data_IF_638902079141
#
_entry.id   IF_638902079141
#
_cell.length_a   1.000
_cell.length_b   1.000
_cell.length_c   1.000
_cell.angle_alpha   90.00
_cell.angle_beta   90.00
_cell.angle_gamma   90.00
#
_symmetry.space_group_name_H-M   'P 1'
#
loop_
_entity.id
_entity.type
_entity.pdbx_description
1 polymer ?
#
# COMPACT_ATOMS: atom_id res chain seq x y z
N UNK A 1 2.11 52.24 -25.92
CA UNK A 1 1.41 51.56 -24.50
C UNK A 1 1.47 49.90 -23.93
N UNK A 2 1.97 50.34 -23.13
CA UNK A 2 2.56 48.79 -22.65
C UNK A 2 1.45 48.24 -21.59
N UNK A 3 0.47 47.55 -21.78
CA UNK A 3 -0.69 47.52 -20.87
C UNK A 3 -0.88 45.23 -20.52
N UNK A 4 0.02 45.27 -19.35
CA UNK A 4 -0.08 43.83 -18.78
C UNK A 4 -1.37 43.15 -18.65
N UNK A 5 -1.10 42.03 -19.22
CA UNK A 5 -1.99 40.75 -18.52
C UNK A 5 -1.28 39.18 -18.41
N UNK A 6 -1.28 39.36 -16.81
CA UNK A 6 -0.92 38.23 -16.17
C UNK A 6 -1.44 37.13 -16.78
N UNK A 7 -1.37 35.41 -16.72
CA UNK A 7 -1.76 34.01 -16.81
C UNK A 7 -0.43 33.58 -16.93
N UNK A 8 -0.51 32.97 -14.88
CA UNK A 8 -1.18 31.87 -14.64
C UNK A 8 -0.74 30.48 -15.25
N UNK A 9 -0.37 29.87 -14.01
CA UNK A 9 -0.11 28.22 -13.50
C UNK A 9 0.73 27.75 -14.71
N UNK A 10 1.81 26.93 -13.05
CA UNK A 10 1.86 25.63 -13.31
C UNK A 10 2.35 24.72 -14.70
N UNK A 11 3.12 25.03 -14.69
CA UNK A 11 3.87 23.52 -15.69
C UNK A 11 3.96 22.37 -15.03
N UNK A 12 2.96 21.61 -14.39
CA UNK A 12 2.68 20.30 -13.73
C UNK A 12 3.38 19.20 -14.99
N UNK A 13 3.77 18.37 -14.44
CA UNK A 13 4.29 17.33 -15.33
C UNK A 13 5.80 17.25 -16.45
N UNK A 14 6.48 17.34 -15.62
CA UNK A 14 8.24 17.24 -16.12
C UNK A 14 8.44 15.61 -15.65
N UNK A 15 8.59 14.90 -15.91
CA UNK A 15 9.70 13.58 -15.54
C UNK A 15 8.56 12.27 -15.15
N UNK A 16 7.50 11.77 -15.40
CA UNK A 16 7.27 9.74 -15.30
C UNK A 16 7.70 9.78 -16.29
N UNK A 17 8.69 9.98 -17.01
CA UNK A 17 8.85 8.58 -18.09
C UNK A 17 10.59 8.22 -17.72
N UNK A 18 10.85 7.16 -16.73
CA UNK A 18 11.95 6.25 -16.55
C UNK A 18 11.33 5.02 -15.81
N UNK A 19 11.55 4.10 -16.52
CA UNK A 19 11.31 2.90 -15.94
C UNK A 19 10.22 1.60 -16.49
N UNK A 20 11.10 0.49 -17.83
CA UNK A 20 10.07 0.25 -18.61
C UNK A 20 9.60 -1.00 -17.86
N UNK A 21 8.25 -1.25 -18.30
CA UNK A 21 7.55 -3.11 -18.12
C UNK A 21 7.59 -3.09 -16.62
N UNK A 22 7.14 -1.91 -15.50
CA UNK A 22 7.27 -2.32 -14.27
C UNK A 22 6.08 -3.45 -13.58
N UNK A 23 6.45 -3.99 -13.55
CA UNK A 23 4.82 -4.49 -12.82
C UNK A 23 4.89 -3.99 -11.41
N UNK A 24 2.92 -4.15 -11.10
CA UNK A 24 2.51 -3.25 -10.42
C UNK A 24 3.24 -3.23 -9.21
N UNK A 25 3.20 -2.59 -7.89
CA UNK A 25 4.37 -2.38 -7.02
C UNK A 25 3.68 -2.96 -5.80
N UNK A 26 4.20 -3.97 -5.09
CA UNK A 26 4.23 -5.34 -4.11
C UNK A 26 4.40 -4.58 -3.30
N UNK A 27 3.69 -5.34 -1.85
CA UNK A 27 3.88 -5.19 -0.38
C UNK A 27 4.93 -5.76 -0.14
N UNK A 28 6.06 -4.87 0.26
CA UNK A 28 7.23 -5.18 1.04
C UNK A 28 6.75 -5.60 2.75
N UNK A 29 6.37 -6.61 3.01
CA UNK A 29 6.11 -6.84 4.58
C UNK A 29 7.12 -7.38 5.41
N UNK A 30 8.17 -7.90 4.94
CA UNK A 30 9.50 -8.67 5.92
C UNK A 30 9.51 -7.53 6.84
N UNK A 31 9.12 -6.24 7.42
CA UNK A 31 9.08 -6.20 8.78
C UNK A 31 8.57 -4.98 8.70
N UNK A 32 7.97 -4.40 9.86
CA UNK A 32 6.90 -3.11 10.43
C UNK A 32 7.21 -1.96 9.42
N UNK A 33 8.83 -1.60 9.78
CA UNK A 33 9.44 -0.44 8.64
C UNK A 33 9.33 -0.96 7.64
N UNK A 34 9.18 -1.69 6.33
CA UNK A 34 9.31 -2.34 5.54
C UNK A 34 7.58 -2.19 4.66
N UNK A 35 6.97 -2.62 5.39
CA UNK A 35 5.51 -2.66 5.76
C UNK A 35 4.90 -1.27 5.31
N UNK A 36 5.54 0.13 6.32
CA UNK A 36 4.75 1.37 6.37
C UNK A 36 5.47 1.98 5.01
N UNK A 37 6.71 1.78 4.38
CA UNK A 37 7.32 2.22 3.29
C UNK A 37 6.44 2.04 2.38
N UNK A 38 5.73 0.37 1.91
CA UNK A 38 5.14 0.11 0.96
C UNK A 38 3.90 0.20 1.14
N UNK A 39 3.10 0.80 2.04
CA UNK A 39 1.99 1.35 2.03
C UNK A 39 1.99 2.42 1.51
N UNK A 40 3.33 3.18 1.77
CA UNK A 40 3.44 4.88 1.46
C UNK A 40 3.71 5.05 -0.42
N UNK A 41 4.65 4.07 -0.68
CA UNK A 41 4.74 4.12 -2.25
C UNK A 41 3.33 3.51 -2.85
N UNK A 42 2.75 2.65 -2.22
CA UNK A 42 1.78 1.89 -3.04
C UNK A 42 0.20 2.80 -3.11
N UNK A 43 0.63 3.36 -2.06
CA UNK A 43 -0.71 4.53 -1.68
C UNK A 43 -1.20 5.80 -2.56
N UNK A 44 0.80 5.94 -3.21
CA UNK A 44 0.69 7.21 -3.50
C UNK A 44 0.03 7.48 -4.95
N UNK A 45 -0.82 8.71 -5.03
CA UNK A 45 -1.85 8.91 -5.74
C UNK A 45 -3.33 8.52 -5.75
N UNK A 46 -3.71 7.76 -4.39
CA UNK A 46 -4.34 7.64 -4.18
C UNK A 46 -5.50 8.74 -2.94
N UNK A 47 -6.83 8.67 -3.57
CA UNK A 47 -7.53 9.95 -2.44
C UNK A 47 -7.26 9.12 -1.09
N UNK A 48 -8.07 10.43 0.01
CA UNK A 48 -8.04 9.65 1.16
C UNK A 48 -9.16 8.34 1.66
N UNK A 49 -9.84 8.38 1.06
CA UNK A 49 -10.78 7.31 0.81
C UNK A 49 -9.77 6.15 0.26
N UNK A 50 -9.56 6.12 -0.78
CA UNK A 50 -8.87 5.14 -1.47
C UNK A 50 -7.85 4.22 -0.47
N UNK A 51 -6.93 5.19 0.01
CA UNK A 51 -5.92 5.11 1.04
C UNK A 51 -6.40 4.65 1.84
N UNK A 52 -7.91 5.29 2.98
CA UNK A 52 -8.34 4.57 3.85
C UNK A 52 -8.49 2.90 3.60
N UNK A 53 -9.15 2.64 2.69
CA UNK A 53 -10.02 1.38 1.85
C UNK A 53 -8.79 0.49 1.97
N UNK A 54 -7.66 1.03 1.65
CA UNK A 54 -6.40 0.05 1.34
C UNK A 54 -5.67 -0.13 2.32
N UNK A 55 -5.64 0.53 3.37
CA UNK A 55 -5.12 0.85 5.26
C UNK A 55 -6.22 -0.52 5.48
N UNK A 56 -6.97 -0.27 5.47
CA UNK A 56 -8.04 -0.54 6.15
C UNK A 56 -7.93 -2.50 5.71
N UNK A 57 -8.24 -2.52 4.36
CA UNK A 57 -7.57 -3.84 3.81
C UNK A 57 -6.33 -4.50 4.28
N UNK A 58 -5.33 -3.77 4.40
CA UNK A 58 -4.04 -4.52 5.05
C UNK A 58 -4.09 -5.08 6.38
N UNK A 59 -5.06 -4.32 7.45
CA UNK A 59 -5.12 -4.13 8.81
C UNK A 59 -5.67 -5.70 8.81
N UNK A 60 -7.53 -5.97 8.33
CA UNK A 60 -8.18 -6.72 8.31
C UNK A 60 -7.20 -8.19 8.07
N UNK A 61 -6.63 -8.51 6.56
CA UNK A 61 -5.66 -9.39 6.18
C UNK A 61 -4.62 -10.06 7.46
N UNK A 62 -4.08 -8.79 8.12
CA UNK A 62 -2.84 -9.08 8.77
C UNK A 62 -3.60 -9.39 9.88
N UNK A 63 -4.36 -9.05 10.25
CA UNK A 63 -5.31 -9.44 11.48
C UNK A 63 -6.00 -10.99 11.36
N UNK A 64 -6.56 -11.22 10.51
CA UNK A 64 -6.99 -12.43 9.73
C UNK A 64 -5.66 -14.04 10.15
N UNK A 65 -4.95 -13.50 8.85
CA UNK A 65 -3.24 -14.03 9.50
C UNK A 65 -3.06 -14.45 10.56
N UNK A 66 -2.89 -13.44 11.50
CA UNK A 66 -2.23 -13.43 13.06
C UNK A 66 -3.66 -14.81 13.65
N UNK A 67 -4.88 -14.43 13.77
CA UNK A 67 -6.30 -15.00 14.41
C UNK A 67 -5.94 -16.49 14.10
N UNK A 68 -5.71 -16.96 12.50
CA UNK A 68 -5.77 -18.37 11.98
C UNK A 68 -3.82 -18.90 12.48
N UNK A 69 -2.97 -17.97 12.62
CA UNK A 69 -1.71 -18.59 13.18
C UNK A 69 -2.23 -18.96 14.56
N UNK A 70 -2.81 -17.98 15.47
CA UNK A 70 -2.59 -18.03 17.09
C UNK A 70 -3.70 -19.05 17.61
N UNK A 71 -4.42 -20.27 16.02
CA UNK A 71 -5.35 -21.23 16.94
C UNK A 71 -4.26 -22.76 16.43
N UNK A 72 -2.72 -22.47 16.03
CA UNK A 72 -1.77 -23.86 15.89
C UNK A 72 -0.48 -23.44 16.94
N UNK A 73 -0.50 -21.77 16.98
CA UNK A 73 0.64 -21.14 17.60
C UNK A 73 0.65 -20.44 19.27
N UNK A 74 1.10 -20.45 20.28
CA UNK A 74 1.53 -20.08 21.25
C UNK A 74 2.13 -18.61 21.58
N UNK A 75 2.50 -18.29 20.31
CA UNK A 75 3.95 -17.66 20.37
C UNK A 75 2.99 -15.83 19.61
N UNK A 76 2.30 -15.22 20.43
CA UNK A 76 1.31 -13.87 19.36
C UNK A 76 2.87 -13.10 19.13
N UNK A 77 3.64 -12.84 19.39
CA UNK A 77 5.00 -11.99 18.69
C UNK A 77 5.01 -12.41 17.19
N UNK A 78 5.72 -13.43 17.35
CA UNK A 78 5.54 -14.84 16.19
C UNK A 78 4.53 -14.67 14.89
N UNK A 79 3.53 -14.99 15.65
CA UNK A 79 2.37 -14.94 14.74
C UNK A 79 1.95 -13.82 13.87
N UNK A 80 2.41 -12.45 14.90
CA UNK A 80 2.24 -11.29 14.33
C UNK A 80 3.26 -11.10 13.12
N UNK A 81 4.51 -11.44 13.18
CA UNK A 81 5.55 -11.75 12.51
C UNK A 81 5.62 -11.89 11.28
N UNK A 82 4.99 -13.38 11.03
CA UNK A 82 4.48 -14.17 10.03
C UNK A 82 3.03 -13.80 9.58
N UNK A 83 1.88 -13.15 10.36
CA UNK A 83 1.10 -12.70 9.44
C UNK A 83 1.13 -11.50 8.80
N UNK A 84 1.99 -10.56 8.92
CA UNK A 84 2.61 -9.09 8.39
C UNK A 84 3.42 -10.13 7.36
N UNK A 85 4.38 -11.01 7.44
CA UNK A 85 5.23 -11.25 6.39
C UNK A 85 4.19 -12.10 5.39
N UNK A 86 3.12 -12.42 5.00
CA UNK A 86 1.76 -13.25 4.69
C UNK A 86 1.35 -12.12 3.53
N UNK A 87 1.12 -10.35 4.10
CA UNK A 87 1.25 -9.40 2.87
C UNK A 87 2.35 -9.63 1.79
N UNK A 88 3.11 -9.89 2.27
CA UNK A 88 4.02 -9.57 1.00
C UNK A 88 3.74 -10.17 -0.60
N UNK A 89 4.64 -9.69 -1.33
CA UNK A 89 4.21 -9.58 -2.55
C UNK A 89 3.29 -9.41 -3.21
N UNK A 90 1.75 -9.10 -2.13
CA UNK A 90 0.60 -8.48 -2.61
C UNK A 90 0.78 -7.35 -3.46
N UNK A 91 0.21 -7.54 -4.61
CA UNK A 91 -0.60 -5.62 -5.10
C UNK A 91 -1.79 -5.27 -4.24
N UNK A 92 -1.94 -3.90 -4.63
CA UNK A 92 -3.26 -3.08 -4.01
C UNK A 92 -4.40 -4.22 -4.11
N UNK A 93 -4.53 -4.52 -5.70
CA UNK A 93 -5.70 -5.07 -5.90
C UNK A 93 -5.82 -6.19 -5.71
N UNK A 94 -5.01 -7.36 -5.41
CA UNK A 94 -4.95 -8.43 -4.45
C UNK A 94 -5.20 -8.20 -2.89
N UNK A 95 -5.01 -7.40 -2.55
CA UNK A 95 -5.54 -7.55 -0.89
C UNK A 95 -6.45 -6.48 -0.49
N UNK A 96 -6.84 -5.66 -1.60
CA UNK A 96 -8.13 -5.31 -1.70
C UNK A 96 -9.38 -6.39 -2.10
N UNK A 97 -8.78 -7.49 -2.83
CA UNK A 97 -9.59 -8.25 -3.37
C UNK A 97 -9.98 -9.64 -2.35
N UNK A 98 -8.96 -10.33 -1.60
CA UNK A 98 -8.83 -10.74 -0.57
C UNK A 98 -9.12 -10.74 0.56
N UNK A 99 -9.39 -9.18 0.98
CA UNK A 99 -10.04 -8.56 2.35
C UNK A 99 -11.66 -8.57 2.06
N UNK A 100 -12.01 -8.22 0.89
CA UNK A 100 -13.36 -8.11 0.71
C UNK A 100 -13.68 -9.72 0.46
N UNK A 101 -13.10 -10.90 0.83
CA UNK A 101 -13.35 -12.06 0.54
C UNK A 101 -13.69 -12.76 1.86
N UNK A 102 -12.92 -12.25 2.90
CA UNK A 102 -12.88 -12.26 4.26
C UNK A 102 -14.17 -11.64 4.91
#
# INVERSE_FOLDING_TARGET
MKKFLSILSAAVVSAFILTGCAKAPTMNAASEQKYRASIEVMSKGMSDSQKQEFIQACEKLRQYHVDQLMKSMKNKNEARALGLAALSDKTVKQILQEAKNL
#
